data_IF_061562421409
#
_entry.id   IF_061562421409
#
_cell.length_a   1.000
_cell.length_b   1.000
_cell.length_c   1.000
_cell.angle_alpha   90.00
_cell.angle_beta   90.00
_cell.angle_gamma   90.00
#
_symmetry.space_group_name_H-M   'P 1'
#
loop_
_entity.id
_entity.type
_entity.pdbx_description
1 polymer ?
#
# COMPACT_ATOMS: atom_id res chain seq x y z
N UNK A 1 -30.42 60.16 -7.75
CA UNK A 1 -29.87 59.17 -6.99
C UNK A 1 -29.64 58.88 -5.95
N UNK A 2 -30.58 58.85 -4.69
CA UNK A 2 -30.29 59.08 -3.20
C UNK A 2 -29.50 58.35 -2.68
N UNK A 3 -28.60 59.30 -1.94
CA UNK A 3 -27.59 58.08 -0.85
C UNK A 3 -28.01 56.97 -0.03
N UNK A 4 -29.36 56.90 0.49
CA UNK A 4 -29.61 55.70 0.87
C UNK A 4 -29.70 53.99 -0.02
N UNK A 5 -29.96 54.47 -1.00
CA UNK A 5 -29.82 53.33 -2.29
C UNK A 5 -28.62 52.54 -2.55
N UNK A 6 -27.71 53.39 -2.29
CA UNK A 6 -26.15 52.86 -2.78
C UNK A 6 -25.79 52.49 -1.25
N UNK A 7 -26.36 52.72 0.17
CA UNK A 7 -25.48 52.04 1.05
C UNK A 7 -26.07 50.65 1.11
N UNK A 8 -27.59 50.56 1.17
CA UNK A 8 -28.22 49.45 1.24
C UNK A 8 -27.58 48.00 0.55
N UNK A 9 -27.45 48.60 -0.83
CA UNK A 9 -26.66 47.60 -2.20
C UNK A 9 -25.31 47.41 -1.45
N UNK A 10 -24.53 48.38 -1.09
CA UNK A 10 -23.24 47.93 -0.98
C UNK A 10 -23.11 46.87 0.76
N UNK A 11 -24.42 46.94 1.13
CA UNK A 11 -24.43 45.89 2.58
C UNK A 11 -24.66 44.46 2.43
N UNK A 12 -25.49 44.89 1.10
CA UNK A 12 -26.20 43.32 0.58
C UNK A 12 -25.20 42.07 -0.46
N UNK A 13 -24.36 43.29 -1.22
CA UNK A 13 -23.04 42.80 -1.55
C UNK A 13 -22.01 42.26 -0.69
N UNK A 14 -21.67 43.07 0.56
CA UNK A 14 -20.85 42.55 1.38
C UNK A 14 -21.03 41.18 2.16
N UNK A 15 -22.34 41.12 2.80
CA UNK A 15 -23.03 39.79 3.13
C UNK A 15 -23.42 38.55 2.16
N UNK A 16 -23.42 38.82 1.27
CA UNK A 16 -23.33 37.91 -0.02
C UNK A 16 -21.86 37.25 -0.20
N UNK A 17 -21.39 38.20 0.04
CA UNK A 17 -19.33 37.53 -0.23
C UNK A 17 -19.11 36.97 1.08
N UNK A 18 -19.74 37.31 2.18
CA UNK A 18 -19.40 36.26 3.24
C UNK A 18 -20.10 35.01 3.15
N UNK A 19 -20.71 34.85 2.48
CA UNK A 19 -21.49 33.17 2.12
C UNK A 19 -20.89 32.18 1.70
N UNK A 20 -19.69 32.69 0.63
CA UNK A 20 -19.06 31.95 -0.15
C UNK A 20 -17.61 31.75 -0.06
N UNK A 21 -17.11 31.48 1.09
CA UNK A 21 -15.90 31.51 1.18
C UNK A 21 -16.52 29.32 1.58
N UNK A 22 -15.70 28.59 1.08
CA UNK A 22 -15.41 27.23 0.74
C UNK A 22 -14.76 27.34 2.26
N UNK A 23 -15.58 26.42 3.86
CA UNK A 23 -14.78 26.18 4.48
C UNK A 23 -13.77 25.80 3.81
N UNK A 24 -12.34 25.90 4.67
CA UNK A 24 -11.24 24.97 4.51
C UNK A 24 -12.16 23.45 5.07
N UNK A 25 -11.63 22.53 4.04
CA UNK A 25 -11.84 21.54 4.30
C UNK A 25 -10.46 20.77 5.46
N UNK A 26 -10.94 20.75 6.58
CA UNK A 26 -9.81 20.07 7.39
C UNK A 26 -9.27 18.79 7.26
N UNK A 27 -8.40 18.38 6.68
CA UNK A 27 -7.97 17.42 6.65
C UNK A 27 -8.20 16.73 7.66
N UNK A 28 -9.20 14.93 7.56
CA UNK A 28 -9.08 14.29 8.38
C UNK A 28 -7.99 13.53 9.40
N UNK A 29 -7.70 14.16 10.48
CA UNK A 29 -6.79 13.92 10.98
C UNK A 29 -6.39 12.46 11.47
N UNK A 30 -5.33 11.51 11.20
CA UNK A 30 -5.29 10.22 11.60
C UNK A 30 -5.38 10.06 13.29
N UNK A 31 -6.45 9.16 13.42
CA UNK A 31 -6.62 9.07 15.25
C UNK A 31 -5.68 7.42 15.51
N UNK A 32 -4.75 6.88 15.28
CA UNK A 32 -3.60 6.59 15.40
C UNK A 32 -2.42 6.33 14.05
N UNK A 33 -1.63 6.98 14.23
CA UNK A 33 -0.12 6.53 13.22
C UNK A 33 1.10 5.95 14.14
N UNK A 34 1.69 5.65 13.37
CA UNK A 34 3.19 4.99 13.71
C UNK A 34 4.36 5.29 12.67
N UNK A 35 5.49 5.22 12.93
CA UNK A 35 6.46 5.54 11.86
C UNK A 35 7.28 4.50 12.71
N UNK A 36 8.21 3.35 12.11
CA UNK A 36 9.00 2.81 12.30
C UNK A 36 10.24 2.29 11.26
N UNK A 37 11.37 1.83 11.92
CA UNK A 37 12.49 1.96 10.70
C UNK A 37 13.44 0.78 11.80
N UNK A 38 13.48 -0.23 11.03
CA UNK A 38 14.22 -1.46 11.61
C UNK A 38 14.91 -1.92 11.17
N UNK A 39 16.01 -2.66 11.40
CA UNK A 39 17.17 -3.67 10.39
C UNK A 39 16.68 -5.21 11.38
N UNK A 40 16.77 -6.24 10.93
CA UNK A 40 16.94 -7.82 10.97
C UNK A 40 18.06 -8.26 10.65
N UNK A 41 18.09 -9.39 10.80
CA UNK A 41 19.35 -10.06 10.20
C UNK A 41 19.41 -11.96 10.90
N UNK A 42 18.84 -12.62 10.03
CA UNK A 42 18.23 -13.65 10.27
C UNK A 42 18.71 -14.97 9.31
N UNK A 43 18.38 -16.37 9.56
CA UNK A 43 18.45 -17.17 8.55
C UNK A 43 17.27 -18.18 8.47
N UNK A 44 16.92 -18.64 7.29
CA UNK A 44 15.20 -19.78 7.16
C UNK A 44 15.41 -19.99 5.59
N UNK A 45 15.46 -20.50 5.20
CA UNK A 45 14.87 -21.22 4.02
C UNK A 45 14.02 -20.49 2.99
N UNK A 46 14.10 -19.90 1.67
CA UNK A 46 13.22 -19.64 0.82
C UNK A 46 13.61 -20.56 -0.56
N UNK A 47 12.20 -20.98 -1.47
CA UNK A 47 12.08 -21.56 -2.33
C UNK A 47 12.86 -22.68 -2.75
N UNK A 48 13.25 -23.41 -1.31
CA UNK A 48 13.98 -25.06 -0.79
C UNK A 48 15.53 -24.26 -0.84
N UNK A 49 15.96 -23.24 -0.52
CA UNK A 49 17.24 -22.91 -0.60
C UNK A 49 17.63 -22.62 1.09
N UNK A 50 18.19 -23.13 1.59
CA UNK A 50 18.75 -21.90 3.15
C UNK A 50 19.45 -20.56 2.27
N UNK A 51 19.30 -19.79 3.22
CA UNK A 51 19.55 -17.87 3.31
C UNK A 51 19.95 -17.39 4.37
N UNK A 52 20.71 -16.75 4.66
CA UNK A 52 21.01 -15.70 5.71
C UNK A 52 20.02 -14.58 4.62
N UNK A 53 19.48 -13.84 5.39
CA UNK A 53 18.69 -12.15 5.10
C UNK A 53 19.69 -11.19 6.13
N UNK A 54 19.59 -10.33 5.02
CA UNK A 54 19.57 -8.95 6.00
C UNK A 54 18.66 -8.20 5.14
N UNK A 55 17.65 -7.78 6.56
CA UNK A 55 16.44 -7.13 6.14
C UNK A 55 16.34 -5.53 6.54
N UNK A 56 15.85 -4.41 5.95
CA UNK A 56 15.88 -3.12 6.35
C UNK A 56 14.62 -2.82 6.06
N UNK A 57 13.38 -2.34 6.90
CA UNK A 57 12.14 -1.79 6.83
C UNK A 57 11.99 -0.22 7.16
N UNK A 58 11.05 0.28 6.54
CA UNK A 58 10.73 1.79 6.91
C UNK A 58 9.00 1.42 6.79
N UNK A 59 8.08 2.04 7.60
CA UNK A 59 6.77 2.09 7.76
C UNK A 59 6.50 3.10 8.41
N UNK A 60 5.09 3.89 7.96
CA UNK A 60 4.79 5.20 8.03
C UNK A 60 3.27 5.19 7.75
N UNK A 61 2.47 4.59 8.65
CA UNK A 61 1.16 3.88 8.96
C UNK A 61 0.27 5.21 9.71
N UNK A 62 -1.04 5.01 9.13
CA UNK A 62 -2.30 6.00 9.07
C UNK A 62 -3.60 5.93 9.59
N UNK A 63 -4.10 5.25 10.43
CA UNK A 63 -5.50 5.02 10.17
C UNK A 63 -6.76 6.07 10.81
N UNK A 64 -7.99 6.35 9.91
CA UNK A 64 -8.63 7.67 10.25
C UNK A 64 -9.57 6.90 10.65
N UNK A 65 -11.17 8.19 11.29
CA UNK A 65 -11.84 7.38 12.18
C UNK A 65 -12.40 6.77 11.39
N UNK A 66 -12.83 7.17 10.04
CA UNK A 66 -13.67 6.11 8.82
C UNK A 66 -13.24 4.95 8.78
N UNK A 67 -12.35 4.15 9.45
CA UNK A 67 -12.11 2.95 8.77
C UNK A 67 -11.01 3.13 7.63
N UNK A 68 -10.62 4.30 6.84
CA UNK A 68 -9.73 4.51 5.87
C UNK A 68 -8.43 4.30 6.59
N UNK A 69 -7.18 3.68 5.80
CA UNK A 69 -6.34 3.51 6.12
C UNK A 69 -5.02 3.87 5.24
N UNK A 70 -3.85 4.34 5.33
CA UNK A 70 -2.84 4.80 4.35
C UNK A 70 -1.42 4.12 4.79
N UNK A 71 -0.90 3.83 4.11
CA UNK A 71 0.41 2.98 4.73
C UNK A 71 1.43 3.79 3.49
N UNK A 72 2.88 4.17 3.87
CA UNK A 72 3.61 4.08 3.05
C UNK A 72 4.55 4.11 3.29
N UNK A 73 5.57 2.77 3.06
CA UNK A 73 6.19 1.85 3.58
C UNK A 73 7.48 1.07 2.31
N UNK A 74 8.64 1.21 2.89
CA UNK A 74 10.01 0.04 2.00
C UNK A 74 10.77 -0.36 2.21
N UNK A 75 10.78 -1.83 1.96
CA UNK A 75 11.41 -2.79 2.51
C UNK A 75 12.83 -3.33 1.69
N UNK A 76 13.97 -3.55 2.60
CA UNK A 76 14.71 -4.15 0.79
C UNK A 76 15.11 -5.75 1.71
N UNK A 77 14.99 -7.00 1.44
CA UNK A 77 15.77 -8.19 2.25
C UNK A 77 17.21 -8.55 0.86
N UNK A 78 18.32 -8.93 1.88
CA UNK A 78 19.09 -9.11 0.65
C UNK A 78 19.62 -10.37 1.15
N UNK A 79 18.94 -11.75 0.41
CA UNK A 79 19.05 -13.12 0.60
C UNK A 79 20.70 -13.16 0.11
N UNK A 80 21.30 -13.91 1.27
CA UNK A 80 22.82 -14.61 0.08
C UNK A 80 22.26 -16.30 0.91
N UNK A 81 22.93 -16.79 -0.23
CA UNK A 81 23.57 -18.31 -0.06
C UNK A 81 24.57 -18.30 0.20
N UNK A 82 24.51 -19.40 1.92
CA UNK A 82 25.71 -19.26 2.48
C UNK A 82 26.69 -20.17 1.92
N UNK A 83 26.05 -21.31 0.71
CA UNK A 83 27.16 -22.24 0.08
C UNK A 83 28.05 -22.09 -0.76
N UNK A 84 27.68 -20.85 -1.58
CA UNK A 84 28.18 -20.26 -2.72
C UNK A 84 28.27 -18.64 -2.56
N UNK A 85 27.56 -17.96 -1.77
CA UNK A 85 28.09 -16.76 -1.48
C UNK A 85 27.14 -15.67 -2.64
N UNK A 86 26.51 -16.68 -3.38
CA UNK A 86 25.67 -15.93 -4.25
C UNK A 86 24.40 -15.02 -3.79
N UNK A 87 24.15 -14.00 -3.74
CA UNK A 87 23.04 -12.76 -3.28
C UNK A 87 22.18 -12.30 -4.13
N UNK A 88 21.03 -12.09 -3.77
CA UNK A 88 19.70 -11.89 -4.60
C UNK A 88 19.32 -10.47 -3.49
N UNK A 89 18.79 -9.31 -4.15
CA UNK A 89 18.02 -8.42 -3.47
C UNK A 89 16.18 -7.91 -3.85
N UNK A 90 15.65 -8.52 -2.90
CA UNK A 90 14.55 -8.18 -3.52
C UNK A 90 14.02 -6.82 -2.17
N UNK A 91 13.65 -5.94 -2.61
CA UNK A 91 12.67 -4.75 -2.56
C UNK A 91 11.21 -4.44 -3.05
N UNK A 92 10.91 -3.27 -2.00
CA UNK A 92 9.71 -2.65 -2.49
C UNK A 92 9.64 -1.01 -1.85
N UNK A 93 8.69 -0.42 -2.40
CA UNK A 93 8.94 0.53 -2.22
C UNK A 93 7.25 1.20 -2.55
N UNK A 94 5.97 1.81 -1.76
CA UNK A 94 5.09 2.09 -2.02
C UNK A 94 3.99 2.74 -1.10
N UNK A 95 2.92 2.65 -1.59
CA UNK A 95 2.11 3.40 -0.92
C UNK A 95 0.15 2.13 -0.80
N UNK A 96 0.12 1.53 0.38
CA UNK A 96 -0.87 0.50 0.34
C UNK A 96 -2.08 1.98 1.15
N UNK A 97 -3.20 1.35 0.41
CA UNK A 97 -4.12 2.59 1.13
C UNK A 97 -5.84 1.70 0.93
N UNK A 98 -6.03 1.36 1.47
CA UNK A 98 -8.11 0.97 1.64
C UNK A 98 -8.75 2.41 2.93
N UNK A 99 -10.10 1.95 1.76
CA UNK A 99 -11.61 2.16 2.05
C UNK A 99 -11.88 1.96 3.93
N UNK A 100 -13.13 2.01 4.27
CA UNK A 100 -13.14 1.42 5.76
C UNK A 100 -13.78 -0.39 4.78
N UNK A 101 -13.20 -1.27 5.69
CA UNK A 101 -14.12 -2.30 5.15
C UNK A 101 -15.82 -2.32 4.95
N UNK A 102 -16.33 -3.22 3.92
CA UNK A 102 -17.77 -3.22 3.50
C UNK A 102 -18.57 -4.67 4.31
N UNK A 103 -19.45 -4.80 5.23
CA UNK A 103 -19.56 -5.54 6.04
C UNK A 103 -20.98 -5.70 5.60
N UNK A 104 -21.41 -7.10 5.49
CA UNK A 104 -22.15 -8.02 4.54
C UNK A 104 -23.20 -8.53 5.51
N UNK A 105 -24.05 -7.96 6.70
CA UNK A 105 -24.61 -8.59 7.96
C UNK A 105 -25.74 -9.42 7.22
N UNK A 106 -26.28 -9.53 6.10
CA UNK A 106 -26.98 -10.57 5.53
C UNK A 106 -26.14 -12.00 4.86
N UNK A 107 -25.14 -12.08 4.53
CA UNK A 107 -24.08 -12.63 3.72
C UNK A 107 -23.03 -13.31 5.16
N UNK A 108 -22.90 -12.27 6.39
CA UNK A 108 -22.07 -13.08 7.04
C UNK A 108 -20.44 -12.55 7.04
N UNK A 109 -20.39 -11.43 5.92
CA UNK A 109 -18.72 -11.44 5.28
C UNK A 109 -18.13 -10.05 5.30
N UNK A 110 -16.84 -9.70 5.72
CA UNK A 110 -16.24 -8.62 6.16
C UNK A 110 -15.43 -8.26 4.37
N UNK A 111 -15.47 -7.32 3.81
CA UNK A 111 -14.43 -7.70 2.50
C UNK A 111 -13.52 -5.90 2.91
N UNK A 112 -12.30 -5.99 2.82
CA UNK A 112 -11.43 -5.24 2.59
C UNK A 112 -10.84 -4.83 1.02
N UNK A 113 -10.85 -3.66 0.34
CA UNK A 113 -10.57 -3.32 -0.48
C UNK A 113 -9.03 -2.49 -0.74
N UNK A 114 -8.27 -3.10 -0.72
CA UNK A 114 -6.75 -2.96 -0.68
C UNK A 114 -5.81 -2.62 -1.99
N UNK A 115 -5.62 -1.29 -2.04
CA UNK A 115 -4.93 -0.33 -3.35
C UNK A 115 -3.21 -0.33 -3.10
N UNK A 116 -2.35 -1.29 -3.66
CA UNK A 116 -1.17 -1.16 -3.30
C UNK A 116 -0.31 -0.26 -4.77
N UNK A 117 0.43 0.77 -4.69
CA UNK A 117 0.85 1.54 -5.45
C UNK A 117 2.15 1.94 -5.32
N UNK A 118 2.99 1.88 -6.28
CA UNK A 118 4.38 2.36 -6.39
C UNK A 118 5.04 1.08 -7.17
N UNK A 119 6.11 0.47 -6.30
CA UNK A 119 6.81 -0.79 -6.85
C UNK A 119 6.65 -1.93 -5.78
N UNK A 120 5.94 -2.82 -5.83
CA UNK A 120 5.36 -3.80 -5.03
C UNK A 120 6.18 -4.59 -4.76
N UNK A 121 7.19 -5.29 -5.83
CA UNK A 121 8.44 -5.84 -5.98
C UNK A 121 9.11 -5.67 -7.10
N UNK A 122 10.38 -5.52 -6.47
CA UNK A 122 12.36 -5.73 -7.53
C UNK A 122 12.46 -6.64 -6.55
N UNK A 123 12.70 -7.50 -7.83
CA UNK A 123 14.19 -8.55 -7.42
C UNK A 123 15.31 -8.08 -8.18
N UNK A 124 16.44 -7.98 -8.40
CA UNK A 124 17.76 -7.96 -8.38
C UNK A 124 18.94 -8.99 -8.08
N UNK A 125 19.92 -8.77 -8.99
CA UNK A 125 20.83 -9.40 -8.35
C UNK A 125 21.96 -8.37 -7.92
N UNK A 126 22.74 -8.71 -6.23
CA UNK A 126 23.18 -7.68 -5.77
C UNK A 126 24.11 -6.82 -6.52
N UNK A 127 24.54 -6.53 -7.44
CA UNK A 127 25.53 -6.29 -8.43
C UNK A 127 25.20 -5.60 -9.43
N UNK A 128 24.04 -6.40 -10.28
CA UNK A 128 23.64 -6.81 -11.58
C UNK A 128 22.27 -6.07 -11.78
N UNK A 129 21.51 -6.84 -12.99
CA UNK A 129 19.95 -6.39 -13.38
C UNK A 129 19.25 -6.47 -12.82
N UNK A 130 18.04 -5.89 -12.91
CA UNK A 130 16.72 -6.23 -12.67
C UNK A 130 16.24 -7.65 -13.15
N UNK A 131 15.84 -8.62 -12.38
CA UNK A 131 15.96 -10.11 -12.88
C UNK A 131 13.57 -9.61 -12.88
N UNK A 132 13.55 -9.12 -12.02
CA UNK A 132 12.04 -9.32 -12.02
C UNK A 132 11.35 -7.71 -11.35
N UNK A 133 10.50 -7.50 -11.94
CA UNK A 133 10.09 -6.24 -11.39
C UNK A 133 7.94 -5.78 -11.17
N UNK A 134 7.72 -6.10 -10.24
CA UNK A 134 5.93 -5.19 -10.29
C UNK A 134 6.30 -3.66 -10.12
N UNK A 135 5.32 -3.32 -11.14
CA UNK A 135 5.10 -1.89 -10.62
C UNK A 135 4.10 -1.15 -11.21
N UNK A 136 3.12 -0.11 -10.50
CA UNK A 136 1.60 0.36 -11.04
C UNK A 136 1.17 0.48 -9.99
N UNK A 137 -0.07 -0.28 -9.50
CA UNK A 137 -1.47 0.01 -9.35
C UNK A 137 -1.58 -1.62 -9.17
N UNK A 138 -2.07 -2.36 -7.95
CA UNK A 138 -2.91 -3.36 -8.36
C UNK A 138 -3.84 -3.39 -6.35
N UNK A 139 -5.26 -3.52 -6.79
CA UNK A 139 -6.29 -3.40 -5.61
C UNK A 139 -6.54 -4.63 -5.64
N UNK A 140 -6.64 -5.48 -4.57
CA UNK A 140 -7.54 -6.51 -4.31
C UNK A 140 -8.93 -6.66 -3.54
N UNK A 141 -10.13 -7.26 -3.63
CA UNK A 141 -10.84 -7.60 -2.69
C UNK A 141 -11.03 -8.61 -1.69
N UNK A 142 -10.45 -8.89 -0.15
CA UNK A 142 -10.51 -9.65 -0.04
C UNK A 142 -11.44 -9.98 1.16
N UNK A 143 -12.45 -11.37 1.46
CA UNK A 143 -13.55 -11.60 1.74
C UNK A 143 -13.03 -12.52 3.25
N UNK A 144 -14.00 -12.18 3.89
CA UNK A 144 -13.24 -13.07 5.36
C UNK A 144 -15.47 -13.14 5.83
N UNK A 145 -15.43 -14.06 6.74
CA UNK A 145 -16.36 -14.86 7.04
C UNK A 145 -16.36 -13.60 8.48
N UNK A 146 -17.46 -13.14 8.73
CA UNK A 146 -17.75 -12.10 9.84
C UNK A 146 -17.93 -12.08 11.35
N UNK A 147 -17.90 -13.47 11.57
CA UNK A 147 -17.59 -14.32 12.82
C UNK A 147 -16.60 -15.38 13.04
N UNK A 148 -15.95 -15.65 12.02
CA UNK A 148 -14.82 -16.53 12.04
C UNK A 148 -13.30 -15.54 12.30
N UNK A 149 -13.28 -14.84 11.12
CA UNK A 149 -12.38 -14.33 10.77
C UNK A 149 -11.82 -15.14 9.22
N UNK A 150 -12.31 -15.84 9.10
CA UNK A 150 -11.46 -17.10 8.11
C UNK A 150 -11.50 -16.68 6.48
N UNK A 151 -10.59 -16.57 5.84
CA UNK A 151 -9.94 -16.15 4.59
C UNK A 151 -11.49 -16.96 4.02
N UNK A 152 -12.23 -16.31 3.18
CA UNK A 152 -13.23 -16.88 1.96
C UNK A 152 -12.52 -16.61 0.65
N UNK A 153 -12.53 -15.46 0.07
CA UNK A 153 -11.85 -15.10 -1.28
C UNK A 153 -11.31 -13.63 -1.65
N UNK A 154 -10.22 -14.06 -2.56
CA UNK A 154 -9.61 -12.69 -3.13
C UNK A 154 -10.04 -12.62 -4.58
N UNK A 155 -10.09 -11.35 -5.14
CA UNK A 155 -10.29 -10.71 -6.31
C UNK A 155 -9.67 -9.54 -6.70
N UNK A 156 -8.56 -9.99 -7.79
CA UNK A 156 -8.15 -8.84 -8.19
C UNK A 156 -9.10 -7.60 -8.98
N UNK A 157 -9.34 -6.55 -8.16
CA UNK A 157 -10.23 -5.60 -8.87
C UNK A 157 -9.79 -4.74 -9.89
N UNK A 158 -8.48 -4.24 -9.45
CA UNK A 158 -7.76 -3.34 -10.25
C UNK A 158 -5.97 -3.81 -10.66
N UNK A 159 -5.80 -3.78 -12.10
CA UNK A 159 -4.44 -4.17 -11.93
C UNK A 159 -4.03 -3.54 -13.15
N UNK A 160 -3.16 -2.13 -13.12
CA UNK A 160 -2.57 -1.35 -13.70
C UNK A 160 -1.24 -1.34 -13.91
N UNK A 161 -0.27 -1.98 -14.85
CA UNK A 161 1.56 -1.45 -14.89
C UNK A 161 1.58 -3.12 -15.21
N UNK A 162 3.11 -3.29 -15.31
CA UNK A 162 3.52 -4.50 -15.27
C UNK A 162 3.31 -5.34 -13.78
N UNK A 163 2.46 -6.17 -14.11
CA UNK A 163 2.63 -6.61 -12.36
C UNK A 163 2.79 -8.68 -12.60
N UNK A 164 4.13 -8.77 -13.46
CA UNK A 164 4.55 -10.55 -14.46
C UNK A 164 4.12 -11.50 -12.67
N UNK A 165 4.49 -11.12 -11.67
CA UNK A 165 4.13 -11.80 -10.75
C UNK A 165 2.56 -12.36 -10.22
N UNK A 166 1.74 -11.24 -9.81
CA UNK A 166 0.30 -11.47 -9.56
C UNK A 166 -0.16 -12.24 -11.02
N UNK A 167 0.36 -11.93 -12.04
CA UNK A 167 -0.13 -12.01 -13.56
C UNK A 167 0.27 -13.98 -13.60
N UNK A 168 1.28 -14.28 -12.63
CA UNK A 168 1.75 -15.50 -12.95
C UNK A 168 1.40 -16.59 -11.80
N UNK A 169 0.25 -15.80 -10.91
CA UNK A 169 -0.42 -16.08 -9.88
C UNK A 169 1.21 -16.39 -8.29
N UNK A 170 1.85 -15.55 -8.80
CA UNK A 170 3.23 -15.61 -7.42
C UNK A 170 4.04 -16.90 -8.01
N UNK A 171 4.50 -17.51 -9.23
CA UNK A 171 4.64 -18.58 -9.56
C UNK A 171 6.70 -18.31 -10.02
N UNK A 172 6.80 -17.18 -10.40
CA UNK A 172 7.85 -16.24 -11.02
C UNK A 172 8.58 -15.82 -10.16
N UNK A 173 8.50 -15.86 -8.78
CA UNK A 173 9.24 -14.88 -7.58
C UNK A 173 10.51 -16.69 -6.99
N UNK A 174 9.74 -17.76 -7.02
CA UNK A 174 10.93 -18.83 -7.35
C UNK A 174 12.05 -19.02 -8.26
N UNK A 175 10.75 -19.01 -9.24
CA UNK A 175 12.24 -19.14 -10.25
C UNK A 175 13.29 -18.44 -10.77
N UNK A 176 12.75 -17.31 -10.55
CA UNK A 176 14.20 -16.05 -10.13
C UNK A 176 14.91 -15.99 -9.22
N UNK A 177 14.78 -16.06 -7.87
CA UNK A 177 15.40 -16.34 -6.64
C UNK A 177 16.22 -17.70 -6.98
N UNK A 178 15.28 -18.29 -7.46
CA UNK A 178 16.57 -19.78 -7.39
C UNK A 178 17.34 -20.25 -8.57
N UNK A 179 17.13 -18.88 -9.25
CA UNK A 179 18.30 -18.74 -11.04
C UNK A 179 18.95 -18.60 -10.65
N UNK A 180 19.15 -16.85 -9.68
CA UNK A 180 19.93 -16.29 -8.88
C UNK A 180 20.81 -16.71 -7.76
N UNK A 181 20.80 -17.56 -6.92
CA UNK A 181 21.26 -17.68 -6.03
C UNK A 181 21.93 -19.60 -6.20
N UNK A 182 21.32 -20.20 -7.43
CA UNK A 182 22.45 -21.63 -7.73
C UNK A 182 22.92 -21.16 -8.95
#
# INVERSE_FOLDING_TARGET
>A
MSRPVLVRALLVALVTALVVFPAPALAAQPIEQFHDHFTDSFSTEICGIAVDVDLVVTDNFFLYADGTFKDTSSFQQTFTNPENGQSVVVSSAGQVTGPPPVVDEEAGTITFLTSYKGLPEKIQTAQGPVLLRDAGIITFADTFDLETGEFISSETIVNKGPHPEADSNFALFCEVITGALT
#
